data_IF_154802293062
#
_entry.id   IF_154802293062
#
_cell.length_a   1.000
_cell.length_b   1.000
_cell.length_c   1.000
_cell.angle_alpha   90.00
_cell.angle_beta   90.00
_cell.angle_gamma   90.00
#
_symmetry.space_group_name_H-M   'P 1'
#
loop_
_entity.id
_entity.type
_entity.pdbx_description
1 polymer ?
#
# COMPACT_ATOMS: atom_id res chain seq x y z
N UNK A 1 39.32 -29.06 -27.90
CA UNK A 1 38.04 -29.63 -27.06
C UNK A 1 37.86 -28.11 -25.85
N UNK A 2 38.54 -27.54 -25.37
CA UNK A 2 38.28 -26.49 -24.49
C UNK A 2 37.22 -25.39 -25.48
N UNK A 3 37.78 -24.92 -26.03
CA UNK A 3 37.03 -23.99 -27.37
C UNK A 3 35.45 -24.09 -27.07
N UNK A 4 35.21 -25.32 -27.09
CA UNK A 4 33.51 -25.40 -27.25
C UNK A 4 32.89 -25.51 -25.84
N UNK A 5 33.83 -25.67 -25.23
CA UNK A 5 33.24 -25.22 -23.58
C UNK A 5 32.59 -24.21 -23.11
N UNK A 6 33.84 -23.32 -23.67
CA UNK A 6 33.81 -21.71 -23.31
C UNK A 6 32.35 -21.15 -23.78
N UNK A 7 32.14 -21.31 -25.44
CA UNK A 7 31.15 -21.00 -26.14
C UNK A 7 29.94 -21.29 -25.65
N UNK A 8 29.80 -22.90 -25.16
CA UNK A 8 28.65 -22.91 -23.92
C UNK A 8 28.37 -22.42 -22.75
N UNK A 9 29.23 -22.20 -22.27
CA UNK A 9 28.71 -21.01 -20.70
C UNK A 9 28.39 -20.12 -21.54
N UNK A 10 28.83 -19.33 -22.59
CA UNK A 10 28.59 -17.81 -22.93
C UNK A 10 27.46 -17.55 -23.40
N UNK A 11 26.59 -18.78 -24.20
CA UNK A 11 25.37 -19.31 -24.82
C UNK A 11 24.53 -19.32 -23.00
N UNK A 12 24.69 -19.96 -22.06
CA UNK A 12 23.97 -20.01 -21.09
C UNK A 12 23.92 -18.84 -20.49
N UNK A 13 24.68 -18.04 -20.27
CA UNK A 13 24.75 -16.38 -19.63
C UNK A 13 24.09 -15.44 -20.41
N UNK A 14 24.47 -15.35 -21.77
CA UNK A 14 23.50 -14.66 -22.64
C UNK A 14 22.04 -15.01 -22.86
N UNK A 15 21.46 -16.38 -23.06
CA UNK A 15 19.71 -17.05 -22.54
C UNK A 15 19.69 -16.52 -21.38
N UNK A 16 20.38 -16.52 -20.19
CA UNK A 16 19.72 -16.28 -19.18
C UNK A 16 19.69 -14.71 -18.73
N UNK A 17 20.23 -13.96 -19.45
CA UNK A 17 20.27 -12.48 -19.58
C UNK A 17 18.79 -11.73 -20.71
N UNK A 18 18.68 -12.96 -21.78
CA UNK A 18 17.90 -12.76 -22.86
C UNK A 18 16.33 -13.44 -21.56
N UNK A 19 16.50 -13.91 -20.90
CA UNK A 19 15.05 -14.83 -20.27
C UNK A 19 14.67 -13.46 -18.92
N UNK A 20 15.66 -13.08 -18.41
CA UNK A 20 15.53 -11.50 -17.60
C UNK A 20 14.81 -10.88 -18.13
N UNK A 21 15.32 -10.22 -19.28
CA UNK A 21 14.72 -9.40 -20.02
C UNK A 21 12.75 -9.82 -20.52
N UNK A 22 12.92 -10.55 -21.09
CA UNK A 22 11.58 -10.99 -21.37
C UNK A 22 10.82 -11.44 -20.68
N UNK A 23 11.28 -11.62 -18.92
CA UNK A 23 10.47 -11.83 -18.08
C UNK A 23 9.66 -10.32 -17.54
N UNK A 24 10.34 -9.49 -18.47
CA UNK A 24 10.52 -7.99 -17.46
C UNK A 24 9.41 -7.36 -18.79
N UNK A 25 9.24 -7.62 -19.95
CA UNK A 25 8.41 -7.00 -20.58
C UNK A 25 7.27 -8.34 -21.63
N UNK A 26 6.48 -8.58 -20.40
CA UNK A 26 5.25 -9.05 -21.39
C UNK A 26 4.24 -8.69 -20.24
N UNK A 27 4.15 -7.54 -20.42
CA UNK A 27 3.16 -6.43 -20.05
C UNK A 27 3.07 -5.04 -20.90
N UNK A 28 2.56 -5.08 -21.94
CA UNK A 28 2.25 -4.29 -23.26
C UNK A 28 1.22 -5.11 -24.36
N UNK A 29 0.16 -5.89 -24.26
CA UNK A 29 -0.55 -5.94 -25.09
C UNK A 29 -2.44 -5.50 -24.52
N UNK A 30 -2.24 -3.75 -25.06
CA UNK A 30 -3.53 -3.00 -24.59
C UNK A 30 -3.55 -2.52 -25.90
N UNK A 31 -4.32 -3.49 -26.94
CA UNK A 31 -5.17 -3.28 -27.92
C UNK A 31 -6.16 -4.34 -28.14
N UNK A 32 -7.10 -4.27 -27.93
CA UNK A 32 -8.42 -5.08 -28.49
C UNK A 32 -9.15 -5.85 -27.97
N UNK A 33 -9.30 -5.04 -26.43
CA UNK A 33 -10.70 -5.11 -25.28
C UNK A 33 -11.40 -3.63 -24.71
N UNK A 34 -11.35 -2.76 -25.87
CA UNK A 34 -11.90 -1.30 -25.55
C UNK A 34 -12.86 -1.66 -26.46
N UNK A 35 -14.18 -1.89 -25.47
CA UNK A 35 -15.45 -1.59 -25.98
C UNK A 35 -16.67 -2.54 -25.46
N UNK A 36 -15.92 -3.57 -24.54
CA UNK A 36 -17.01 -4.16 -23.47
C UNK A 36 -16.41 -4.41 -22.02
N UNK A 37 -16.31 -3.20 -21.54
CA UNK A 37 -16.37 -2.83 -20.22
C UNK A 37 -17.14 -1.20 -19.93
N UNK A 38 -17.76 -1.31 -20.68
CA UNK A 38 -18.64 0.24 -20.34
C UNK A 38 -20.10 -0.43 -20.06
N UNK A 39 -20.62 -1.34 -20.30
CA UNK A 39 -22.08 -2.50 -19.42
C UNK A 39 -21.90 -3.57 -18.88
N UNK A 40 -21.69 -2.99 -17.24
CA UNK A 40 -22.41 -3.92 -16.51
C UNK A 40 -21.59 -3.96 -15.12
N UNK A 41 -22.14 -2.81 -14.59
CA UNK A 41 -21.84 -2.86 -13.24
C UNK A 41 -21.53 -1.50 -12.08
N UNK A 42 -20.96 -0.70 -12.35
CA UNK A 42 -20.44 0.55 -12.06
C UNK A 42 -21.25 1.19 -11.80
N UNK A 43 -22.71 1.00 -11.51
CA UNK A 43 -23.71 1.85 -10.99
C UNK A 43 -24.58 1.10 -10.16
N UNK A 44 -24.23 1.64 -8.89
CA UNK A 44 -25.08 2.07 -7.45
C UNK A 44 -24.08 2.07 -6.22
N UNK A 45 -22.82 1.94 -5.77
CA UNK A 45 -22.38 2.31 -5.14
C UNK A 45 -21.64 3.67 -4.67
N UNK A 46 -21.24 4.32 -6.14
CA UNK A 46 -19.95 5.51 -5.69
C UNK A 46 -20.64 6.46 -6.70
N UNK A 47 -22.24 6.77 -5.35
CA UNK A 47 -22.57 7.80 -5.44
C UNK A 47 -23.54 8.56 -4.44
N UNK A 48 -22.80 8.66 -3.48
CA UNK A 48 -22.73 9.92 -2.21
C UNK A 48 -21.62 10.05 -1.82
N UNK A 49 -21.32 11.66 -1.70
CA UNK A 49 -20.58 12.24 -1.02
C UNK A 49 -19.41 11.89 -0.05
N UNK A 50 -20.41 11.07 1.14
CA UNK A 50 -19.19 10.44 2.15
C UNK A 50 -18.11 9.35 1.72
N UNK A 51 -18.49 8.47 0.90
CA UNK A 51 -18.07 7.09 1.02
C UNK A 51 -16.31 7.74 -0.15
N UNK A 52 -16.60 8.70 -0.91
CA UNK A 52 -15.37 9.52 -1.55
C UNK A 52 -14.78 10.42 -0.30
N UNK A 53 -15.34 11.08 0.71
CA UNK A 53 -14.37 11.67 1.43
C UNK A 53 -13.40 10.81 2.52
N UNK A 54 -14.58 9.21 2.94
CA UNK A 54 -13.48 8.47 3.31
C UNK A 54 -12.55 7.72 2.73
N UNK A 55 -12.53 7.51 1.31
CA UNK A 55 -11.60 7.08 0.44
C UNK A 55 -10.47 7.77 0.34
N UNK A 56 -10.49 9.17 0.19
CA UNK A 56 -9.48 10.55 0.23
C UNK A 56 -9.05 10.31 1.92
N UNK A 57 -9.49 10.18 2.72
CA UNK A 57 -9.06 10.07 4.33
C UNK A 57 -8.15 8.45 4.33
N UNK A 58 -8.30 7.19 3.72
CA UNK A 58 -7.73 6.08 3.97
C UNK A 58 -6.17 6.67 2.65
N UNK A 59 -6.73 7.01 1.43
CA UNK A 59 -5.79 7.49 0.88
C UNK A 59 -4.42 8.10 1.33
N UNK A 60 -4.50 9.15 2.35
CA UNK A 60 -3.45 9.41 2.72
C UNK A 60 -2.53 9.25 3.61
N UNK A 61 -1.51 9.54 2.57
CA UNK A 61 -0.12 8.75 3.20
C UNK A 61 1.18 9.26 4.23
N UNK A 62 1.68 9.59 5.15
CA UNK A 62 2.52 10.34 5.45
C UNK A 62 4.33 10.03 5.28
N UNK A 63 4.86 10.54 5.16
CA UNK A 63 6.54 10.33 4.64
C UNK A 63 6.97 11.42 5.97
N UNK A 64 7.88 10.32 6.68
CA UNK A 64 8.86 11.42 7.13
C UNK A 64 9.50 11.22 7.28
N UNK A 65 11.09 12.06 7.05
CA UNK A 65 12.60 12.14 6.25
C UNK A 65 13.11 12.37 7.74
N UNK A 66 13.10 11.03 8.35
CA UNK A 66 14.15 11.29 9.59
C UNK A 66 14.88 9.53 9.60
N UNK A 67 15.91 9.19 10.53
CA UNK A 67 15.59 7.53 10.34
C UNK A 67 14.82 6.54 10.60
N UNK A 68 15.18 5.39 10.19
CA UNK A 68 13.87 4.24 10.31
C UNK A 68 13.81 3.93 11.66
N UNK A 69 14.44 3.92 12.57
CA UNK A 69 14.33 3.28 14.16
C UNK A 69 13.74 4.30 14.65
N UNK A 70 14.02 5.99 14.54
CA UNK A 70 13.72 7.21 15.23
C UNK A 70 11.81 6.78 14.54
N UNK A 71 11.63 6.81 13.57
CA UNK A 71 10.27 6.86 13.33
C UNK A 71 9.35 5.89 13.44
N UNK A 72 10.17 4.69 13.48
CA UNK A 72 9.08 3.56 13.97
C UNK A 72 9.01 3.71 15.12
N UNK A 73 9.55 4.22 16.11
CA UNK A 73 9.59 4.01 17.32
C UNK A 73 8.18 5.07 17.71
N UNK A 74 8.37 6.07 17.12
CA UNK A 74 7.58 7.84 16.74
C UNK A 74 5.98 7.28 16.75
N UNK A 75 5.82 6.45 15.32
CA UNK A 75 4.91 5.53 14.78
C UNK A 75 4.47 4.49 15.85
N UNK A 76 4.56 3.82 16.57
CA UNK A 76 4.73 3.11 17.38
C UNK A 76 4.05 3.48 18.53
N UNK A 77 4.53 4.26 19.16
CA UNK A 77 4.18 5.10 20.52
C UNK A 77 3.13 6.06 20.02
N UNK A 78 2.77 6.29 19.06
CA UNK A 78 1.71 7.50 18.60
C UNK A 78 0.49 6.97 18.28
N UNK A 79 0.87 5.92 17.64
CA UNK A 79 -0.47 4.71 17.00
C UNK A 79 -1.25 3.65 18.47
N UNK A 80 -0.16 3.31 18.98
CA UNK A 80 -0.04 2.27 20.09
C UNK A 80 -1.07 3.10 21.24
N UNK A 81 -1.07 4.67 21.29
CA UNK A 81 -1.97 5.56 22.11
C UNK A 81 -3.47 5.81 21.81
N UNK A 82 -3.83 5.25 20.60
CA UNK A 82 -5.08 5.58 19.70
C UNK A 82 -6.14 4.24 20.51
N UNK A 83 -7.02 3.93 21.42
CA UNK A 83 -8.05 3.21 21.79
C UNK A 83 -8.51 1.77 20.68
N UNK A 84 -8.59 2.95 19.81
CA UNK A 84 -9.24 1.73 18.23
C UNK A 84 -7.99 1.27 17.72
N UNK A 85 -6.60 1.52 18.10
CA UNK A 85 -5.82 0.52 17.70
C UNK A 85 -5.23 -1.08 18.42
N UNK A 86 -5.64 -2.04 17.47
CA UNK A 86 -5.65 -3.17 18.75
C UNK A 86 -4.14 -3.84 18.51
N UNK A 87 -3.07 -3.49 17.58
CA UNK A 87 -1.84 -4.00 17.73
C UNK A 87 -0.65 -3.02 16.56
N UNK A 88 0.26 -2.86 17.34
CA UNK A 88 1.40 -2.43 16.29
C UNK A 88 2.43 -3.65 16.35
N UNK A 89 2.91 -4.05 15.31
CA UNK A 89 3.92 -5.20 15.42
C UNK A 89 4.84 -5.14 14.31
N UNK A 90 6.11 -5.26 14.51
CA UNK A 90 7.89 -5.55 13.52
C UNK A 90 7.12 -6.66 12.91
N UNK A 91 7.63 -6.04 11.31
CA UNK A 91 7.61 -7.11 9.91
C UNK A 91 8.94 -6.60 9.62
N UNK A 92 9.59 -7.57 9.24
CA UNK A 92 10.75 -7.14 8.27
C UNK A 92 10.61 -6.24 7.09
N UNK A 93 11.43 -4.84 7.92
CA UNK A 93 11.29 -3.67 7.52
C UNK A 93 10.09 -2.88 7.16
N UNK A 94 8.96 -3.21 8.47
CA UNK A 94 8.01 -2.71 8.54
C UNK A 94 7.24 -2.54 9.74
N UNK A 95 6.63 -1.74 10.15
CA UNK A 95 5.52 -2.10 10.93
C UNK A 95 4.04 -1.79 10.50
N UNK A 96 3.56 -2.54 11.17
CA UNK A 96 2.26 -3.02 10.58
C UNK A 96 1.06 -2.56 11.94
N UNK A 97 0.11 -1.36 11.85
CA UNK A 97 -0.69 -0.65 12.54
C UNK A 97 -1.72 -1.80 12.32
N UNK A 98 -2.55 -1.98 13.48
CA UNK A 98 -3.78 -2.78 13.14
C UNK A 98 -5.09 -2.00 13.98
N UNK A 99 -6.06 -1.92 13.11
CA UNK A 99 -6.94 -0.87 13.74
C UNK A 99 -8.03 -1.67 13.77
N UNK A 100 -8.93 -1.72 15.06
CA UNK A 100 -10.32 -2.35 15.08
C UNK A 100 -11.35 -2.30 14.11
N UNK A 101 -12.13 -3.46 13.84
CA UNK A 101 -13.43 -3.91 13.60
C UNK A 101 -13.67 -4.38 11.96
N UNK A 102 -11.85 -3.64 11.07
CA UNK A 102 -12.22 -3.15 10.09
C UNK A 102 -10.93 -3.70 8.91
N UNK A 103 -10.30 -4.43 9.40
CA UNK A 103 -8.81 -4.96 8.82
C UNK A 103 -8.39 -3.83 7.50
N UNK A 104 -8.46 -2.34 7.84
CA UNK A 104 -7.19 -1.99 7.30
C UNK A 104 -6.13 -2.26 7.74
N UNK A 105 -5.18 -2.53 6.48
CA UNK A 105 -3.67 -2.84 6.63
C UNK A 105 -3.03 -1.65 6.66
N UNK A 106 -2.62 -1.03 7.97
CA UNK A 106 -1.83 0.23 8.06
C UNK A 106 -0.38 -0.22 7.92
N UNK A 107 0.24 -0.01 7.29
CA UNK A 107 1.79 -0.01 6.90
C UNK A 107 2.72 1.06 7.13
N UNK A 108 3.62 0.96 7.73
CA UNK A 108 5.15 2.05 7.88
C UNK A 108 5.94 1.18 7.26
N UNK A 109 6.28 1.55 5.94
CA UNK A 109 7.70 0.84 4.93
C UNK A 109 8.83 1.42 5.79
N UNK A 110 9.50 1.18 6.04
CA UNK A 110 10.79 1.41 6.74
C UNK A 110 12.49 1.62 6.15
N UNK A 111 12.19 3.14 5.39
CA UNK A 111 13.63 2.93 4.15
C UNK A 111 14.36 3.83 4.73
N UNK A 112 15.63 2.89 4.12
CA UNK A 112 17.17 3.54 4.86
C UNK A 112 17.21 5.43 4.82
N UNK A 113 16.23 6.19 4.30
CA UNK A 113 16.88 7.56 3.90
C UNK A 113 15.02 8.06 4.55
N UNK A 114 14.02 7.26 4.82
CA UNK A 114 12.33 8.05 4.96
C UNK A 114 11.63 6.59 5.38
N UNK A 115 10.15 7.30 6.22
CA UNK A 115 9.55 6.27 6.60
C UNK A 115 8.27 6.69 5.52
N UNK A 116 7.72 5.63 5.25
CA UNK A 116 6.17 6.10 4.36
C UNK A 116 5.16 5.26 5.16
N UNK A 117 4.38 5.92 5.97
CA UNK A 117 3.25 5.05 6.37
C UNK A 117 1.80 5.12 5.61
N UNK A 118 1.05 4.56 5.48
CA UNK A 118 -0.20 4.24 4.99
C UNK A 118 -1.36 3.21 5.17
N UNK A 119 -2.36 3.12 4.62
CA UNK A 119 -3.24 1.60 4.26
C UNK A 119 -2.51 1.44 2.88
N UNK A 120 -2.51 0.27 3.00
CA UNK A 120 -2.04 -0.78 2.12
C UNK A 120 -3.48 -1.65 1.55
N UNK A 121 -4.22 -1.99 2.73
CA UNK A 121 -5.61 -2.70 2.26
C UNK A 121 -6.47 -2.03 3.31
N UNK A 122 -7.74 -2.38 2.83
CA UNK A 122 -8.70 -2.13 3.85
C UNK A 122 -10.14 -2.69 3.19
N UNK A 123 -11.49 -3.44 4.12
CA UNK A 123 -12.42 -3.88 3.95
C UNK A 123 -13.31 -2.81 3.64
N UNK A 124 -14.40 -2.82 2.40
CA UNK A 124 -15.55 -2.28 2.44
C UNK A 124 -16.65 -3.09 2.81
N UNK A 125 -17.24 -2.34 4.08
CA UNK A 125 -18.57 -2.84 4.68
C UNK A 125 -19.80 -1.93 4.71
N UNK A 126 -20.55 -2.38 4.11
CA UNK A 126 -22.21 -1.57 4.55
C UNK A 126 -21.94 -0.28 3.65
N UNK A 127 -21.40 -0.30 2.29
CA UNK A 127 -21.18 1.31 1.75
C UNK A 127 -19.97 1.67 1.90
N UNK A 128 -19.47 1.60 3.03
CA UNK A 128 -18.52 2.63 3.56
C UNK A 128 -17.05 1.89 3.65
N UNK A 129 -15.43 2.55 3.53
CA UNK A 129 -14.43 1.93 4.02
C UNK A 129 -14.35 1.81 5.20
N UNK A 130 -14.11 1.03 6.35
CA UNK A 130 -13.65 0.84 7.56
C UNK A 130 -12.44 1.29 8.33
N UNK A 131 -12.01 1.98 9.37
CA UNK A 131 -11.52 2.35 9.55
C UNK A 131 -10.90 3.98 9.10
N UNK A 132 -11.25 4.65 8.32
CA UNK A 132 -10.98 6.05 7.81
C UNK A 132 -10.73 6.88 8.75
N UNK A 133 -11.43 7.19 9.92
CA UNK A 133 -11.75 8.21 10.78
C UNK A 133 -10.89 7.74 11.66
N UNK A 134 -10.12 6.72 11.84
CA UNK A 134 -9.16 6.16 13.09
C UNK A 134 -7.89 6.48 12.45
N UNK A 135 -7.60 6.15 11.14
CA UNK A 135 -6.39 6.35 10.23
C UNK A 135 -5.98 7.57 10.21
N UNK A 136 -7.48 8.94 9.75
CA UNK A 136 -7.06 10.11 9.76
C UNK A 136 -6.96 10.96 10.92
N UNK A 137 -7.20 10.67 12.17
CA UNK A 137 -6.52 10.90 13.47
C UNK A 137 -5.27 10.62 13.59
N UNK A 138 -4.77 8.88 13.39
CA UNK A 138 -3.47 8.82 13.60
C UNK A 138 -2.77 8.87 12.67
N UNK A 139 -2.80 9.41 11.59
CA UNK A 139 -2.13 9.86 10.91
C UNK A 139 -2.10 11.76 10.99
N UNK A 140 -3.03 12.52 11.79
CA UNK A 140 -2.67 14.21 12.15
C UNK A 140 -1.78 13.58 13.31
N UNK A 141 -2.15 12.82 14.10
CA UNK A 141 -1.23 12.82 15.73
C UNK A 141 0.01 12.56 15.33
N UNK A 142 0.47 11.52 14.28
CA UNK A 142 2.29 11.10 13.74
C UNK A 142 2.76 12.74 13.55
N UNK A 143 2.15 13.28 12.51
CA UNK A 143 2.45 14.34 11.75
C UNK A 143 2.85 15.57 13.00
N UNK A 144 2.08 15.79 13.82
CA UNK A 144 2.11 16.62 14.83
C UNK A 144 3.21 16.41 15.78
N UNK A 145 3.24 15.09 16.33
CA UNK A 145 4.23 14.63 17.10
C UNK A 145 5.94 14.51 16.24
N UNK A 146 5.70 14.31 15.11
CA UNK A 146 6.69 14.68 14.32
C UNK A 146 7.20 15.94 14.19
N UNK A 147 6.39 16.91 13.84
CA UNK A 147 6.58 18.25 14.02
C UNK A 147 7.23 18.60 15.07
N UNK A 148 6.65 18.30 16.16
CA UNK A 148 7.35 18.44 17.72
C UNK A 148 8.39 18.16 17.63
N UNK A 149 9.02 16.96 16.96
CA UNK A 149 10.53 16.30 17.62
C UNK A 149 11.18 17.46 15.95
N UNK A 150 10.93 18.07 15.10
CA UNK A 150 11.46 18.48 13.77
C UNK A 150 11.83 17.45 12.81
N UNK A 151 10.88 16.32 12.87
CA UNK A 151 11.42 15.64 11.64
C UNK A 151 10.35 15.99 10.81
N UNK A 152 10.62 16.04 9.27
CA UNK A 152 10.20 16.72 7.82
C UNK A 152 9.10 15.83 7.30
N UNK A 153 7.65 16.27 7.57
CA UNK A 153 6.37 14.97 7.14
C UNK A 153 5.97 15.72 6.59
N UNK A 154 6.12 14.96 4.80
CA UNK A 154 4.98 15.59 3.50
C UNK A 154 4.22 14.26 3.13
N UNK A 155 2.86 14.92 2.81
CA UNK A 155 1.53 14.63 3.34
C UNK A 155 1.74 13.90 1.26
N UNK A 156 0.84 12.96 1.01
CA UNK A 156 0.82 11.87 0.06
C UNK A 156 -0.75 11.47 -0.29
N UNK A 157 -0.87 11.25 -1.51
CA UNK A 157 -2.53 10.28 -1.31
C UNK A 157 -1.91 8.68 -2.69
N UNK A 158 -3.00 8.19 -2.01
CA UNK A 158 -3.13 6.49 -2.52
C UNK A 158 -4.30 6.35 -3.76
N UNK A 159 -4.22 5.82 -4.11
CA UNK A 159 -5.42 5.64 -4.81
C UNK A 159 -5.88 3.57 -4.43
N UNK A 160 -7.20 3.44 -4.46
CA UNK A 160 -7.73 2.27 -4.32
C UNK A 160 -8.46 1.36 -5.49
N UNK A 161 -7.99 0.09 -5.17
CA UNK A 161 -8.80 -0.97 -6.13
C UNK A 161 -9.13 -1.90 -5.31
N UNK A 162 -10.61 -1.98 -6.00
CA UNK A 162 -11.12 -4.02 -5.12
C UNK A 162 -9.81 -4.77 -5.77
N UNK A 163 -9.53 -5.86 -4.48
CA UNK A 163 -8.75 -6.89 -4.93
C UNK A 163 -9.60 -7.86 -5.81
N UNK A 164 -8.77 -8.42 -6.68
CA UNK A 164 -9.33 -9.41 -7.40
C UNK A 164 -8.79 -10.74 -6.86
N UNK A 165 -9.99 -11.12 -6.15
CA UNK A 165 -9.80 -12.28 -4.90
C UNK A 165 -10.74 -12.93 -4.28
N UNK A 166 -11.46 -14.46 -4.56
CA UNK A 166 -12.56 -14.50 -3.95
C UNK A 166 -12.81 -14.70 -2.36
N UNK A 167 -13.19 -13.33 -2.30
CA UNK A 167 -13.81 -13.28 -0.69
C UNK A 167 -15.20 -13.30 -0.93
N UNK A 168 -15.13 -14.76 0.53
CA UNK A 168 -16.50 -15.27 0.85
C UNK A 168 -17.38 -14.27 1.56
N UNK A 169 -16.80 -13.05 1.95
CA UNK A 169 -17.85 -12.31 3.01
C UNK A 169 -17.48 -11.37 2.73
N UNK A 170 -16.35 -10.36 2.57
CA UNK A 170 -16.01 -9.09 2.61
C UNK A 170 -15.35 -8.41 1.26
N UNK A 171 -15.80 -7.10 1.19
CA UNK A 171 -15.28 -6.68 -0.29
C UNK A 171 -13.60 -5.70 0.41
N UNK A 172 -12.72 -6.48 -0.43
CA UNK A 172 -11.19 -5.86 0.24
C UNK A 172 -10.95 -4.64 -1.02
N UNK A 173 -10.18 -3.75 -0.51
CA UNK A 173 -9.55 -3.07 -1.55
C UNK A 173 -7.89 -2.87 -1.27
N UNK A 174 -7.40 -2.64 -2.37
CA UNK A 174 -5.80 -2.63 -2.19
C UNK A 174 -5.05 -1.50 -2.98
N UNK A 175 -4.01 -0.82 -2.28
CA UNK A 175 -3.45 0.33 -3.20
C UNK A 175 -3.12 -0.60 -4.82
N UNK A 176 -3.43 0.63 -5.66
CA UNK A 176 -3.54 0.70 -7.77
C UNK A 176 -1.89 0.75 -7.38
N UNK A 177 -1.17 -0.42 -7.63
CA UNK A 177 0.34 -0.31 -8.54
C UNK A 177 0.26 0.17 -9.25
#
# INVERSE_FOLDING_TARGET
MFAKLGLFLVAIVLLSIIWFFVKGKVSRTHEQVRDRALEGGFGRAMTSGPATKQLTMMGRTLTLAADPQRTGELIAHVAGADDRVTAVRPESGALVVEIDGSRPLVRAHLLPDRTVIGVDEMSWEMGFPQGAQVWSRVADAIAESAAKQGISVAEGAREFVKADRPSESQEVWVVRS
#
